data_IF_900909068171
#
_entry.id   IF_900909068171
#
_cell.length_a   1.000
_cell.length_b   1.000
_cell.length_c   1.000
_cell.angle_alpha   90.00
_cell.angle_beta   90.00
_cell.angle_gamma   90.00
#
_symmetry.space_group_name_H-M   'P 1'
#
loop_
_entity.id
_entity.type
_entity.pdbx_description
1 polymer ?
#
# COMPACT_ATOMS: atom_id res chain seq x y z
N UNK A 1 -88.55 23.86 27.96
CA UNK A 1 -88.22 22.76 28.60
C UNK A 1 -86.53 22.91 27.32
N UNK A 2 -85.86 23.90 28.07
CA UNK A 2 -84.73 23.65 26.87
C UNK A 2 -83.56 22.90 26.88
N UNK A 3 -82.57 22.16 26.40
CA UNK A 3 -81.65 21.16 26.74
C UNK A 3 -80.69 21.71 26.00
N UNK A 4 -79.56 22.63 26.23
CA UNK A 4 -78.28 22.83 25.80
C UNK A 4 -77.43 21.64 25.75
N UNK A 5 -76.96 21.35 24.72
CA UNK A 5 -76.16 20.34 24.02
C UNK A 5 -74.70 20.91 24.16
N UNK A 6 -74.07 21.00 24.73
CA UNK A 6 -72.25 21.33 25.03
C UNK A 6 -71.71 20.11 24.00
N UNK A 7 -71.15 21.00 22.89
CA UNK A 7 -70.38 20.39 22.11
C UNK A 7 -68.79 20.76 22.20
N UNK A 8 -68.02 19.71 23.22
CA UNK A 8 -66.89 20.23 23.45
C UNK A 8 -66.03 19.60 21.96
N UNK A 9 -65.57 20.77 21.83
CA UNK A 9 -64.52 20.88 20.39
C UNK A 9 -63.01 20.26 20.86
N UNK A 10 -62.43 19.22 20.90
CA UNK A 10 -61.46 18.91 21.09
C UNK A 10 -60.08 19.25 20.18
N UNK A 11 -59.60 20.04 20.49
CA UNK A 11 -58.58 20.82 19.26
C UNK A 11 -57.20 20.03 19.40
N UNK A 12 -56.92 18.66 18.79
CA UNK A 12 -55.34 18.47 19.04
C UNK A 12 -54.57 19.22 18.32
N UNK A 13 -53.59 20.13 19.15
CA UNK A 13 -52.76 20.09 18.23
C UNK A 13 -51.33 19.81 18.08
N UNK A 14 -51.22 19.41 16.66
CA UNK A 14 -49.68 18.68 15.99
C UNK A 14 -48.92 19.13 16.93
N UNK A 15 -48.16 19.09 17.47
CA UNK A 15 -46.41 19.59 17.62
C UNK A 15 -45.67 18.45 16.69
N UNK A 16 -45.57 19.48 15.15
CA UNK A 16 -44.64 18.66 14.76
C UNK A 16 -43.35 18.87 15.42
N UNK A 17 -42.80 18.24 16.01
CA UNK A 17 -41.81 17.83 16.26
C UNK A 17 -40.62 17.49 14.93
N UNK A 18 -40.01 18.77 15.10
CA UNK A 18 -38.43 18.73 14.20
C UNK A 18 -37.21 17.74 14.83
N UNK A 19 -37.12 16.37 13.90
CA UNK A 19 -36.55 15.92 13.79
C UNK A 19 -35.11 16.33 13.44
N UNK A 20 -33.86 16.30 14.62
CA UNK A 20 -32.82 17.69 13.98
C UNK A 20 -32.32 16.69 12.92
N UNK A 21 -32.68 17.34 11.68
CA UNK A 21 -31.50 17.04 10.56
C UNK A 21 -30.16 16.46 11.38
N UNK A 22 -29.52 15.52 11.41
CA UNK A 22 -28.36 14.66 11.40
C UNK A 22 -27.54 15.30 10.23
N UNK A 23 -27.04 16.18 10.38
CA UNK A 23 -25.86 16.72 9.12
C UNK A 23 -25.31 15.26 9.08
N UNK A 24 -25.35 15.12 7.80
CA UNK A 24 -24.42 13.72 6.80
C UNK A 24 -23.07 14.71 7.10
N UNK A 25 -22.24 14.35 7.86
CA UNK A 25 -20.83 14.93 8.16
C UNK A 25 -20.52 14.39 6.79
N UNK A 26 -20.40 14.84 5.64
CA UNK A 26 -19.46 14.12 4.76
C UNK A 26 -18.06 13.85 5.33
N UNK A 27 -17.51 12.49 4.81
CA UNK A 27 -16.46 12.32 5.31
C UNK A 27 -15.15 13.00 4.27
N UNK A 28 -15.73 13.85 3.21
CA UNK A 28 -14.57 14.80 2.69
C UNK A 28 -14.47 15.69 4.04
N UNK A 29 -14.08 15.64 5.02
CA UNK A 29 -13.28 16.58 5.98
C UNK A 29 -12.31 16.02 6.12
N UNK A 30 -11.69 15.20 5.75
CA UNK A 30 -10.42 14.71 6.83
C UNK A 30 -9.15 13.98 5.08
N UNK A 31 -8.75 15.06 4.64
CA UNK A 31 -7.57 15.45 4.19
C UNK A 31 -6.82 16.45 4.21
N UNK A 32 -6.35 16.41 5.25
CA UNK A 32 -5.17 17.99 5.59
C UNK A 32 -4.52 18.15 4.58
N UNK A 33 -4.62 19.68 4.16
CA UNK A 33 -3.39 20.35 3.35
C UNK A 33 -2.54 19.56 3.35
N UNK A 34 -1.72 19.69 4.27
CA UNK A 34 -0.42 18.96 4.54
C UNK A 34 -0.90 17.65 4.82
N UNK A 35 -1.09 16.75 3.75
CA UNK A 35 -1.03 15.24 3.94
C UNK A 35 0.38 14.58 4.35
N UNK A 36 1.33 15.24 4.45
CA UNK A 36 2.69 14.86 4.84
C UNK A 36 2.57 14.53 6.02
N UNK A 37 1.83 15.44 6.83
CA UNK A 37 1.89 15.03 8.51
C UNK A 37 1.19 13.80 8.76
N UNK A 38 0.46 13.13 7.63
CA UNK A 38 -0.28 11.65 7.81
C UNK A 38 0.39 10.70 7.70
N UNK A 39 0.19 9.65 8.73
CA UNK A 39 0.91 8.03 8.41
C UNK A 39 1.12 7.79 6.78
N UNK A 40 1.96 7.24 6.42
CA UNK A 40 2.04 6.60 5.09
C UNK A 40 0.53 5.78 4.19
N UNK A 41 -0.24 4.82 5.60
CA UNK A 41 -1.12 4.47 5.22
C UNK A 41 -2.26 5.71 4.83
N UNK A 42 -2.53 6.18 5.71
CA UNK A 42 -3.44 7.41 5.66
C UNK A 42 -3.46 8.38 4.29
N UNK A 43 -2.15 8.73 4.07
CA UNK A 43 -2.08 9.06 2.79
C UNK A 43 -2.12 8.28 1.83
N UNK A 44 -2.04 6.82 1.53
CA UNK A 44 -2.40 6.02 0.84
C UNK A 44 -4.31 6.38 0.90
N UNK A 45 -4.72 6.23 1.70
CA UNK A 45 -6.32 6.01 2.07
C UNK A 45 -6.81 7.05 1.59
N UNK A 46 -6.26 8.35 1.67
CA UNK A 46 -6.76 9.57 1.49
C UNK A 46 -6.63 9.83 -0.82
N UNK A 47 -5.10 9.65 -0.65
CA UNK A 47 -5.21 9.87 -2.16
C UNK A 47 -5.92 8.29 -3.02
N UNK A 48 -6.66 7.50 -2.49
CA UNK A 48 -7.13 6.04 -3.47
C UNK A 48 -8.79 6.43 -3.20
N UNK A 49 -9.50 7.18 -2.29
CA UNK A 49 -9.98 7.48 -2.02
C UNK A 49 -10.91 9.55 -3.29
N UNK A 50 -9.50 10.08 -3.05
CA UNK A 50 -10.07 11.43 -4.07
C UNK A 50 -9.76 10.57 -5.34
N UNK A 51 -8.89 10.04 -5.78
CA UNK A 51 -9.07 9.05 -7.66
C UNK A 51 -9.98 8.31 -7.53
N UNK A 52 -10.64 7.75 -6.91
CA UNK A 52 -11.87 6.61 -6.89
C UNK A 52 -12.94 7.92 -7.08
N UNK A 53 -13.10 8.71 -6.24
CA UNK A 53 -14.26 10.00 -6.23
C UNK A 53 -13.84 10.43 -8.01
N UNK A 54 -13.03 11.29 -8.50
CA UNK A 54 -12.66 11.69 -9.57
C UNK A 54 -13.07 10.97 -11.06
N UNK A 55 -12.65 9.80 -10.53
CA UNK A 55 -12.35 8.82 -12.07
C UNK A 55 -13.46 7.79 -11.60
N UNK A 56 -14.95 8.06 -10.85
CA UNK A 56 -15.63 7.14 -11.37
C UNK A 56 -16.05 5.87 -10.41
N UNK A 57 -15.15 5.89 -9.21
CA UNK A 57 -15.01 4.34 -8.38
C UNK A 57 -13.49 3.24 -9.09
N UNK A 58 -13.08 3.49 -10.05
CA UNK A 58 -11.34 3.04 -10.78
C UNK A 58 -10.33 3.49 -9.36
N UNK A 59 -9.72 2.15 -9.54
CA UNK A 59 -8.57 2.54 -8.41
C UNK A 59 -7.15 3.00 -8.96
N UNK A 60 -6.73 3.89 -8.28
CA UNK A 60 -5.61 4.37 -8.73
C UNK A 60 -4.24 3.25 -9.50
N UNK A 61 -3.01 3.39 -10.41
CA UNK A 61 -2.13 2.51 -10.76
C UNK A 61 -1.23 3.10 -9.45
N UNK A 62 -0.66 1.68 -9.19
CA UNK A 62 0.50 1.36 -8.37
C UNK A 62 1.26 2.79 -8.51
N UNK A 63 2.13 2.57 -9.71
CA UNK A 63 2.86 3.56 -10.31
C UNK A 63 2.66 5.22 -9.86
N UNK A 64 1.06 5.23 -10.51
CA UNK A 64 0.67 6.93 -9.89
C UNK A 64 0.94 6.85 -8.30
N UNK A 65 0.48 6.38 -7.61
CA UNK A 65 0.06 5.94 -6.06
C UNK A 65 1.96 6.44 -5.35
N UNK A 66 2.66 5.59 -6.22
CA UNK A 66 4.08 6.04 -5.91
C UNK A 66 4.54 7.06 -6.17
N UNK A 67 4.71 7.78 -7.48
CA UNK A 67 4.74 8.91 -7.59
C UNK A 67 4.48 9.78 -6.94
N UNK A 68 2.75 9.95 -6.35
CA UNK A 68 2.39 11.05 -5.37
C UNK A 68 2.84 10.72 -3.41
N UNK A 69 3.13 9.39 -3.79
CA UNK A 69 3.97 9.09 -1.86
C UNK A 69 5.07 9.84 -2.04
N UNK A 70 6.25 9.95 -3.41
CA UNK A 70 7.49 10.26 -4.06
C UNK A 70 7.36 11.82 -3.55
N UNK A 71 5.95 12.63 -4.17
CA UNK A 71 5.86 14.05 -4.45
C UNK A 71 5.65 14.48 -3.16
N UNK A 72 5.16 13.85 -2.12
CA UNK A 72 4.64 14.43 -0.55
C UNK A 72 6.04 14.48 0.15
N UNK A 73 6.63 12.77 0.18
CA UNK A 73 8.22 13.17 0.84
C UNK A 73 9.23 13.96 0.48
N UNK A 74 9.83 14.23 -0.63
CA UNK A 74 10.57 14.63 -1.68
C UNK A 74 9.98 16.08 -1.85
N UNK A 75 9.27 16.42 -2.29
CA UNK A 75 8.89 17.92 -2.94
C UNK A 75 7.65 18.31 -1.75
N UNK A 76 7.49 18.18 -1.17
CA UNK A 76 5.97 18.39 -0.10
C UNK A 76 5.26 18.76 -0.57
N UNK A 77 4.20 17.93 -1.82
CA UNK A 77 3.05 18.30 -2.15
C UNK A 77 1.97 18.29 -1.11
N UNK A 78 1.21 19.31 -1.37
CA UNK A 78 -0.14 19.77 -0.60
C UNK A 78 -1.54 18.71 -0.96
N UNK A 79 -2.01 18.35 -0.45
CA UNK A 79 -2.95 17.26 -0.82
C UNK A 79 -3.82 17.94 -2.03
N UNK A 80 -3.95 19.53 -2.23
CA UNK A 80 -5.06 20.58 -2.99
C UNK A 80 -3.86 20.15 -4.25
N UNK A 81 -2.92 19.82 -4.36
CA UNK A 81 -1.92 20.04 -5.21
C UNK A 81 -2.27 18.25 -5.94
N UNK A 82 -1.89 17.49 -5.13
CA UNK A 82 -2.54 15.95 -5.80
C UNK A 82 -3.91 15.74 -6.15
N UNK A 83 -4.74 16.73 -5.71
CA UNK A 83 -6.21 16.40 -6.32
C UNK A 83 -6.32 17.01 -7.60
N UNK A 84 -5.80 17.96 -7.55
CA UNK A 84 -5.54 19.02 -8.92
C UNK A 84 -4.80 18.21 -10.37
N UNK A 85 -3.60 17.58 -9.85
CA UNK A 85 -3.09 16.34 -10.67
C UNK A 85 -3.81 15.55 -10.87
N UNK A 86 -3.86 14.59 -10.09
CA UNK A 86 -5.42 13.66 -10.41
C UNK A 86 -6.03 14.25 -11.35
N UNK A 87 -6.99 15.30 -11.27
CA UNK A 87 -7.96 16.17 -12.09
C UNK A 87 -7.67 16.07 -13.61
N UNK A 88 -5.99 16.99 -14.03
CA UNK A 88 -5.69 16.77 -15.02
C UNK A 88 -5.24 15.23 -15.77
N UNK A 89 -4.33 14.45 -14.68
CA UNK A 89 -4.21 13.04 -15.68
C UNK A 89 -5.78 12.31 -15.78
N UNK A 90 -6.54 12.37 -15.31
CA UNK A 90 -7.95 11.85 -15.41
C UNK A 90 -8.54 12.25 -16.83
N UNK A 91 -8.09 13.50 -17.20
CA UNK A 91 -8.64 14.55 -18.51
C UNK A 91 -7.97 14.05 -19.52
N UNK A 92 -6.77 13.90 -19.31
CA UNK A 92 -5.69 13.24 -20.57
C UNK A 92 -6.34 11.90 -21.06
N UNK A 93 -6.95 10.92 -20.29
CA UNK A 93 -7.05 9.40 -19.96
C UNK A 93 -7.90 9.35 -20.63
N UNK A 94 -8.72 9.54 -21.68
CA UNK A 94 -9.86 9.21 -22.64
C UNK A 94 -9.68 7.89 -23.41
N UNK A 95 -8.15 7.72 -23.68
CA UNK A 95 -7.59 6.60 -24.27
C UNK A 95 -6.84 5.34 -23.02
N UNK A 96 -7.30 4.41 -22.79
CA UNK A 96 -6.93 3.33 -21.86
C UNK A 96 -5.60 3.66 -21.47
N UNK A 97 -4.96 4.78 -21.91
CA UNK A 97 -3.33 5.05 -21.53
C UNK A 97 -2.38 4.58 -20.22
N UNK A 98 -1.60 4.12 -20.37
CA UNK A 98 -0.33 3.77 -18.99
C UNK A 98 -0.77 5.17 -18.50
N UNK A 99 -0.52 5.48 -17.20
CA UNK A 99 -0.06 6.85 -16.40
C UNK A 99 1.24 6.73 -16.68
N UNK A 100 1.49 8.30 -16.83
CA UNK A 100 2.97 8.54 -17.35
C UNK A 100 3.53 9.83 -15.95
N UNK A 101 4.26 9.83 -15.15
CA UNK A 101 4.40 11.26 -14.86
C UNK A 101 4.77 12.09 -15.69
N UNK A 102 4.50 13.46 -14.79
CA UNK A 102 4.18 14.91 -16.05
C UNK A 102 5.84 15.08 -16.77
N UNK A 103 5.19 15.28 -17.86
CA UNK A 103 6.17 15.37 -19.21
C UNK A 103 7.85 16.41 -18.39
N UNK A 104 8.50 16.42 -18.23
CA UNK A 104 9.67 16.96 -18.15
C UNK A 104 10.46 16.70 -16.98
N UNK A 105 10.22 15.67 -15.86
CA UNK A 105 10.40 15.04 -15.00
C UNK A 105 11.26 14.20 -14.97
N UNK A 106 12.81 13.93 -14.56
CA UNK A 106 13.49 12.21 -14.30
C UNK A 106 12.85 12.16 -13.38
N UNK A 107 11.64 11.66 -13.04
CA UNK A 107 11.45 10.72 -11.86
C UNK A 107 11.83 9.76 -11.95
N UNK A 108 12.33 9.13 -10.94
CA UNK A 108 13.15 7.93 -10.52
C UNK A 108 12.70 7.20 -9.53
N UNK A 109 11.59 6.37 -9.38
CA UNK A 109 11.28 5.41 -8.16
C UNK A 109 11.87 5.32 -7.18
N UNK A 110 11.67 6.14 -6.02
CA UNK A 110 12.65 5.20 -5.05
C UNK A 110 11.74 4.57 -4.16
N UNK A 111 10.69 3.95 -4.30
CA UNK A 111 9.82 2.54 -3.94
C UNK A 111 8.99 2.23 -5.48
N UNK A 112 8.57 0.92 -5.13
CA UNK A 112 7.16 0.44 -6.07
C UNK A 112 6.46 -0.16 -5.17
N UNK A 113 5.14 0.20 -5.65
CA UNK A 113 4.35 -0.44 -5.43
C UNK A 113 3.94 -1.98 -6.03
N UNK A 114 3.55 -2.74 -5.11
CA UNK A 114 3.37 -4.14 -6.03
C UNK A 114 2.13 -4.46 -5.36
N UNK A 115 1.22 -4.94 -6.61
CA UNK A 115 -0.11 -5.63 -5.31
C UNK A 115 -0.32 -6.80 -6.25
N UNK A 116 -0.77 -8.20 -5.36
CA UNK A 116 -1.71 -8.72 -5.82
C UNK A 116 -3.26 -8.78 -5.97
N UNK A 117 -3.41 -8.27 -7.40
CA UNK A 117 -5.04 -7.97 -7.66
C UNK A 117 -5.64 -9.62 -7.81
N UNK A 118 -6.66 -9.16 -7.15
CA UNK A 118 -7.75 -10.44 -6.81
C UNK A 118 -7.62 -12.07 -6.60
N UNK A 119 -5.97 -11.57 -5.73
CA UNK A 119 -5.74 -12.63 -4.78
C UNK A 119 -4.62 -13.53 -5.73
N UNK A 120 -4.27 -12.65 -7.31
CA UNK A 120 -3.78 -13.79 -7.97
C UNK A 120 -2.17 -13.29 -8.22
N UNK A 121 -1.27 -14.39 -8.73
CA UNK A 121 0.14 -13.20 -8.42
C UNK A 121 0.30 -12.36 -9.56
N UNK A 122 1.58 -11.73 -9.36
CA UNK A 122 1.44 -10.80 -10.17
C UNK A 122 2.76 -10.01 -10.37
N UNK A 123 3.82 -9.63 -11.27
CA UNK A 123 5.16 -9.29 -11.19
C UNK A 123 5.43 -8.30 -11.18
N UNK A 124 6.39 -7.09 -10.69
CA UNK A 124 6.39 -5.65 -10.46
C UNK A 124 8.27 -5.40 -11.04
N UNK A 125 8.33 -4.63 -12.26
CA UNK A 125 9.35 -4.35 -12.27
C UNK A 125 10.15 -3.53 -11.41
N UNK A 126 10.82 -3.52 -10.97
CA UNK A 126 11.83 -2.58 -10.09
C UNK A 126 13.37 -1.60 -10.79
N UNK A 127 13.48 -0.70 -10.70
CA UNK A 127 14.96 -0.18 -10.95
C UNK A 127 15.79 -0.69 -10.11
N UNK A 128 15.51 -1.10 -8.75
CA UNK A 128 16.50 -1.60 -7.77
C UNK A 128 17.77 -2.27 -8.52
N UNK A 129 18.45 -1.51 -7.84
CA UNK A 129 19.87 -2.29 -7.98
C UNK A 129 20.22 -3.15 -7.11
N UNK A 130 20.13 -3.20 -5.83
CA UNK A 130 20.00 -3.61 -4.91
C UNK A 130 18.73 -5.00 -4.14
N UNK A 131 18.68 -5.72 -3.72
CA UNK A 131 17.54 -6.57 -2.91
C UNK A 131 16.38 -5.75 -2.14
N UNK A 132 15.45 -5.25 -2.90
CA UNK A 132 14.09 -5.27 -2.41
C UNK A 132 13.48 -5.16 -1.10
N UNK A 133 12.90 -4.16 -0.15
CA UNK A 133 12.93 -4.55 1.31
C UNK A 133 11.14 -3.76 1.31
N UNK A 134 10.23 -5.18 1.72
CA UNK A 134 9.36 -4.27 2.21
C UNK A 134 9.32 -3.19 3.50
N UNK A 135 8.59 -1.91 3.24
CA UNK A 135 8.65 -1.11 4.13
C UNK A 135 7.29 -0.24 4.45
N UNK A 136 6.06 -0.94 3.68
CA UNK A 136 4.70 -0.74 3.95
C UNK A 136 4.04 -1.92 3.51
N UNK A 137 2.84 -2.69 4.32
CA UNK A 137 2.19 -3.92 4.23
C UNK A 137 1.01 -3.05 3.85
N UNK A 138 0.36 -2.77 2.45
CA UNK A 138 -0.98 -1.72 2.42
C UNK A 138 -2.05 -2.72 2.68
N UNK A 139 -2.17 -4.16 2.10
CA UNK A 139 -2.83 -4.62 1.97
C UNK A 139 -3.65 -5.26 3.85
N UNK A 140 -4.80 -5.84 3.63
CA UNK A 140 -4.96 -6.65 4.70
C UNK A 140 -4.54 -7.58 5.19
N UNK A 141 -4.38 -8.26 4.19
CA UNK A 141 -3.91 -9.58 4.26
C UNK A 141 -1.95 -9.54 4.50
N UNK A 142 -1.18 -9.91 5.24
CA UNK A 142 0.12 -9.81 5.66
C UNK A 142 1.17 -9.98 4.61
N UNK A 143 1.84 -9.22 4.57
CA UNK A 143 2.79 -9.46 3.68
C UNK A 143 4.28 -10.36 3.83
N UNK A 144 4.38 -11.76 3.57
CA UNK A 144 5.43 -12.41 4.45
C UNK A 144 6.22 -12.63 2.90
N UNK A 145 7.99 -12.25 3.36
CA UNK A 145 8.85 -13.17 2.17
C UNK A 145 8.94 -14.49 2.12
N UNK A 146 9.14 -14.87 0.75
CA UNK A 146 8.91 -16.46 0.58
C UNK A 146 7.64 -17.15 0.65
N UNK A 147 6.70 -16.41 1.15
CA UNK A 147 5.15 -17.11 1.03
C UNK A 147 4.49 -16.57 -0.07
N UNK A 148 4.27 -15.25 0.25
CA UNK A 148 3.05 -14.42 -0.55
C UNK A 148 3.61 -13.10 -1.08
N UNK A 149 5.13 -12.66 -0.69
CA UNK A 149 5.81 -11.83 -1.70
C UNK A 149 7.25 -12.41 -2.01
N UNK A 150 8.39 -12.13 -2.62
CA UNK A 150 9.69 -12.24 -2.74
C UNK A 150 10.29 -11.43 -3.81
N UNK A 151 11.50 -11.59 -4.54
CA UNK A 151 11.68 -10.74 -5.25
C UNK A 151 12.72 -11.44 -5.79
N UNK A 152 13.17 -10.80 -7.14
CA UNK A 152 15.00 -11.92 -7.79
C UNK A 152 14.99 -10.56 -8.39
N UNK A 153 16.05 -10.30 -9.28
CA UNK A 153 16.93 -9.35 -9.73
C UNK A 153 16.06 -8.18 -10.92
N UNK A 154 15.55 -7.09 -10.45
CA UNK A 154 14.67 -6.28 -11.11
C UNK A 154 13.47 -6.74 -10.97
N UNK A 155 12.85 -7.77 -10.19
CA UNK A 155 11.73 -7.38 -9.99
C UNK A 155 11.33 -7.82 -8.70
N UNK A 156 9.90 -7.74 -8.32
CA UNK A 156 9.10 -7.93 -6.96
C UNK A 156 7.83 -8.99 -7.24
N UNK A 157 7.44 -10.06 -7.00
CA UNK A 157 6.58 -10.73 -7.03
C UNK A 157 5.69 -10.72 -5.64
N UNK A 158 4.05 -10.60 -6.06
CA UNK A 158 3.30 -11.17 -5.26
C UNK A 158 2.05 -11.86 -5.22
N UNK A 159 1.65 -12.20 -3.98
CA UNK A 159 0.50 -13.56 -4.36
C UNK A 159 -0.63 -13.19 -3.38
N UNK A 160 -1.51 -13.97 -3.15
CA UNK A 160 -2.25 -14.36 -2.06
C UNK A 160 -3.06 -13.48 -1.29
N UNK A 161 -2.80 -12.11 -2.02
CA UNK A 161 -3.86 -10.82 -1.65
C UNK A 161 -2.58 -9.69 -1.21
N UNK A 162 -1.77 -10.24 -1.18
CA UNK A 162 -0.42 -9.28 -0.58
C UNK A 162 -0.49 -7.95 -1.45
N UNK A 163 -0.46 -6.99 -0.68
CA UNK A 163 0.16 -5.50 -1.77
C UNK A 163 1.09 -4.26 -0.44
N UNK A 164 2.04 -4.18 -1.33
CA UNK A 164 2.99 -4.06 -0.14
C UNK A 164 4.15 -2.47 -1.29
N UNK A 165 4.66 -1.68 -0.24
CA UNK A 165 5.62 -0.53 -0.71
C UNK A 165 6.72 -1.20 -0.69
N UNK A 166 7.48 -1.39 -1.64
CA UNK A 166 8.69 -1.88 -1.38
C UNK A 166 9.96 -0.75 -1.48
N UNK A 167 11.34 -0.63 -1.42
CA UNK A 167 12.23 -0.04 -0.96
C UNK A 167 13.29 -0.52 -1.72
N UNK A 168 14.32 -0.03 -2.42
CA UNK A 168 15.99 -0.63 -2.70
C UNK A 168 16.63 -0.71 -1.26
N UNK A 169 17.41 -1.75 -1.01
CA UNK A 169 17.90 -1.84 -0.05
C UNK A 169 19.01 -1.43 0.70
N UNK A 170 19.52 -1.13 -0.91
CA UNK A 170 20.97 -0.71 -0.83
C UNK A 170 21.79 -1.62 -0.68
N UNK A 171 21.64 -3.22 -0.14
CA UNK A 171 22.63 -4.08 -0.76
C UNK A 171 22.32 -4.77 -1.90
N UNK A 172 23.15 -5.08 -2.61
CA UNK A 172 23.02 -5.43 -3.95
C UNK A 172 22.67 -7.38 -3.55
N UNK A 173 22.08 -8.29 -4.78
CA UNK A 173 21.62 -8.86 -4.76
C UNK A 173 22.74 -10.17 -4.35
N UNK A 174 23.90 -9.40 -4.48
CA UNK A 174 24.70 -10.58 -3.56
C UNK A 174 25.05 -10.04 -2.35
N UNK A 175 24.29 -10.55 -0.89
CA UNK A 175 24.12 -9.65 0.12
C UNK A 175 25.56 -9.10 0.62
N UNK A 176 25.41 -7.84 0.71
CA UNK A 176 26.98 -7.31 1.83
C UNK A 176 28.24 -8.01 1.55
N UNK A 177 28.48 -7.26 0.07
CA UNK A 177 29.93 -6.99 -0.11
C UNK A 177 30.43 -8.13 0.11
N UNK A 178 30.39 -9.28 -0.89
CA UNK A 178 31.19 -10.25 -0.96
C UNK A 178 30.19 -11.55 -1.98
N UNK A 179 30.55 -12.06 -2.92
CA UNK A 179 30.16 -13.17 -3.92
C UNK A 179 29.39 -13.65 -2.43
N UNK A 180 28.06 -13.52 -1.61
CA UNK A 180 26.99 -14.41 -1.37
C UNK A 180 26.87 -15.84 -1.31
N UNK A 181 27.71 -16.57 -1.71
CA UNK A 181 27.17 -18.53 -2.45
C UNK A 181 26.21 -18.81 -1.44
N UNK A 182 24.86 -19.01 -1.84
CA UNK A 182 23.82 -19.77 -1.29
C UNK A 182 24.25 -21.20 -1.03
N UNK A 183 24.44 -21.50 -0.06
CA UNK A 183 25.05 -23.05 0.20
C UNK A 183 24.02 -23.97 1.02
N UNK A 184 24.00 -25.47 0.67
CA UNK A 184 22.77 -26.08 1.65
C UNK A 184 23.93 -26.80 2.69
N UNK A 185 23.20 -26.53 4.02
CA UNK A 185 23.79 -27.26 4.99
C UNK A 185 22.42 -28.24 5.91
N UNK A 186 22.71 -29.09 5.95
CA UNK A 186 21.41 -30.01 6.75
C UNK A 186 22.06 -31.12 7.57
N UNK A 187 21.61 -30.99 8.62
CA UNK A 187 21.68 -32.23 9.72
C UNK A 187 21.21 -33.59 8.67
N UNK A 188 21.55 -34.52 9.25
CA UNK A 188 21.15 -36.12 8.85
C UNK A 188 20.72 -36.77 9.90
N UNK A 189 19.67 -37.07 10.08
CA UNK A 189 18.90 -37.78 11.21
C UNK A 189 19.43 -37.35 12.64
N UNK A 190 19.19 -35.92 12.56
CA UNK A 190 19.23 -34.80 14.09
C UNK A 190 20.59 -34.76 14.63
N UNK A 191 21.52 -35.09 13.81
CA UNK A 191 23.10 -35.15 14.01
C UNK A 191 23.74 -34.05 13.78
N UNK A 192 24.64 -33.36 14.84
CA UNK A 192 25.47 -32.53 14.40
C UNK A 192 26.07 -32.69 12.85
N UNK A 193 26.30 -31.40 12.57
CA UNK A 193 27.34 -31.39 11.01
C UNK A 193 27.63 -30.37 10.58
N UNK A 194 29.00 -30.01 10.60
CA UNK A 194 29.49 -28.74 9.90
C UNK A 194 29.60 -28.83 8.52
N UNK A 195 29.23 -27.53 7.87
CA UNK A 195 29.04 -27.17 6.46
C UNK A 195 30.53 -26.88 6.16
N UNK A 196 31.24 -26.53 5.19
CA UNK A 196 32.22 -26.19 4.87
C UNK A 196 31.71 -24.71 4.13
N UNK A 197 31.79 -23.02 4.63
CA UNK A 197 31.41 -22.39 3.92
C UNK A 197 32.12 -21.95 3.01
N UNK A 198 31.47 -21.84 1.41
CA UNK A 198 32.31 -20.75 0.76
C UNK A 198 33.28 -19.65 1.05
N UNK A 199 34.43 -20.01 0.93
CA UNK A 199 35.73 -18.97 1.03
C UNK A 199 34.99 -17.03 0.57
N UNK A 200 34.19 -17.05 1.28
CA UNK A 200 33.47 -15.58 0.41
C UNK A 200 33.66 -14.32 1.62
N UNK A 201 34.71 -14.62 2.70
CA UNK A 201 34.84 -13.50 3.57
C UNK A 201 33.13 -13.00 4.32
N UNK A 202 32.94 -13.22 5.49
CA UNK A 202 31.68 -12.62 6.06
C UNK A 202 30.86 -13.59 6.73
N UNK A 203 29.76 -12.95 7.29
CA UNK A 203 29.01 -13.64 8.25
C UNK A 203 27.92 -14.54 7.41
N UNK A 204 27.84 -15.75 7.68
CA UNK A 204 26.81 -16.71 7.20
C UNK A 204 25.30 -16.60 7.71
N UNK A 205 24.26 -16.52 7.01
CA UNK A 205 23.22 -15.86 7.48
C UNK A 205 22.28 -16.86 7.05
N UNK A 206 20.94 -17.62 7.79
CA UNK A 206 20.05 -18.57 7.71
C UNK A 206 19.26 -17.61 6.39
N UNK A 207 19.13 -17.94 4.82
CA UNK A 207 18.46 -17.47 4.27
C UNK A 207 16.65 -18.17 3.69
N UNK A 208 16.87 -19.44 4.15
CA UNK A 208 16.08 -19.95 4.37
C UNK A 208 15.58 -21.21 4.86
N UNK A 209 14.65 -21.77 5.80
CA UNK A 209 15.12 -22.88 6.68
C UNK A 209 13.85 -24.07 5.63
N UNK A 210 14.54 -25.28 5.47
CA UNK A 210 14.05 -26.20 4.58
C UNK A 210 13.49 -27.48 5.71
N UNK A 211 13.92 -27.49 6.69
CA UNK A 211 13.02 -28.65 7.57
C UNK A 211 12.24 -27.91 8.57
N UNK A 212 11.35 -28.92 9.05
CA UNK A 212 10.35 -28.49 10.31
C UNK A 212 11.21 -28.17 11.45
N UNK A 213 12.33 -28.56 12.08
CA UNK A 213 12.55 -28.09 13.04
C UNK A 213 13.77 -27.10 12.73
N UNK A 214 12.89 -26.20 13.95
CA UNK A 214 13.67 -24.92 14.41
C UNK A 214 15.16 -24.77 14.08
N UNK A 215 15.59 -23.99 13.27
CA UNK A 215 17.09 -23.65 13.39
C UNK A 215 17.42 -22.35 14.35
N UNK A 216 18.13 -22.67 15.08
CA UNK A 216 18.26 -21.43 15.80
C UNK A 216 20.02 -21.13 15.57
N UNK A 217 20.23 -19.63 15.85
CA UNK A 217 21.85 -18.99 15.64
C UNK A 217 22.23 -19.67 17.30
N UNK A 218 23.52 -20.48 17.44
CA UNK A 218 23.91 -20.39 18.54
C UNK A 218 24.71 -19.27 19.51
#
# INVERSE_FOLDING_TARGET
>A
MYRLLFALILAVTATAGSLPAVAQNNQRAYAPENIGSLSVRDQIRVIENEYREQSRGRQIPDDQLDFYLDQIRLSRWTFSRIRNDIAVSLRGSNSGSVWYPPAGGTWKPTSVICSSKDRRYNECRTPFRGRPRLVENISDTRCVEGQNWGSRQGLIWVNRGCRGRFIDSGNGWGGSGSNGQVFRCESDGGRYRECRKPNTGGNTVLVRQLSSGRCTEG
#
